data_IF_165196212970
#
_entry.id   IF_165196212970
#
_cell.length_a   1.000
_cell.length_b   1.000
_cell.length_c   1.000
_cell.angle_alpha   90.00
_cell.angle_beta   90.00
_cell.angle_gamma   90.00
#
_symmetry.space_group_name_H-M   'P 1'
#
loop_
_entity.id
_entity.type
_entity.pdbx_description
1 polymer ?
#
# COMPACT_ATOMS: atom_id res chain seq x y z
N UNK A 1 4.78 1.19 -0.85
CA UNK A 1 3.89 2.23 -1.12
C UNK A 1 3.26 -0.18 -0.87
N UNK A 2 1.84 0.08 -0.77
CA UNK A 2 0.94 -0.88 -0.34
C UNK A 2 1.01 -2.13 -1.28
N UNK A 3 1.43 -3.59 -1.33
CA UNK A 3 0.96 -4.47 -1.89
C UNK A 3 -0.19 -3.84 -2.76
N UNK A 4 0.18 -4.07 -4.09
CA UNK A 4 -1.10 -3.97 -5.31
C UNK A 4 -1.34 -2.55 -5.81
N UNK A 5 -0.31 -1.13 -5.19
CA UNK A 5 -0.11 -0.14 -5.48
C UNK A 5 -0.18 0.08 -7.14
N UNK A 6 -0.94 1.03 -7.70
CA UNK A 6 -0.70 1.22 -9.46
C UNK A 6 0.01 2.96 -9.02
N UNK A 7 0.44 3.24 -10.39
CA UNK A 7 1.73 4.61 -10.84
C UNK A 7 0.91 4.77 -11.80
N UNK A 8 0.13 6.17 -11.88
CA UNK A 8 -0.28 6.88 -13.08
C UNK A 8 0.61 7.85 -13.35
N UNK A 9 1.19 7.76 -14.78
CA UNK A 9 1.98 9.27 -14.94
C UNK A 9 0.94 9.91 -15.82
N UNK A 10 1.11 11.09 -15.75
CA UNK A 10 0.18 12.13 -16.23
C UNK A 10 1.37 13.75 -16.76
N UNK A 11 0.92 13.78 -18.26
CA UNK A 11 1.24 14.88 -19.03
C UNK A 11 0.68 15.89 -19.22
N UNK A 12 0.91 17.15 -18.89
CA UNK A 12 -0.18 18.30 -18.95
C UNK A 12 0.73 19.77 -18.83
N UNK A 13 0.07 20.80 -19.25
CA UNK A 13 0.77 21.80 -19.20
C UNK A 13 -0.23 23.14 -18.99
N UNK A 14 0.07 24.41 -18.78
CA UNK A 14 -0.44 25.76 -18.37
C UNK A 14 -1.55 25.83 -19.52
N UNK A 15 -1.99 25.51 -20.69
CA UNK A 15 -2.79 25.57 -21.94
C UNK A 15 -3.57 24.15 -22.38
N UNK A 16 -3.07 22.92 -21.77
CA UNK A 16 -3.42 21.59 -22.11
C UNK A 16 -3.42 20.80 -20.91
N UNK A 17 -4.74 20.32 -20.96
CA UNK A 17 -5.65 19.46 -20.00
C UNK A 17 -4.57 17.79 -20.20
N UNK A 18 -4.63 17.84 -18.73
CA UNK A 18 -3.67 16.12 -18.45
C UNK A 18 -3.80 15.16 -19.18
N UNK A 19 -3.18 14.54 -19.95
CA UNK A 19 -3.29 13.12 -20.50
C UNK A 19 -2.88 12.29 -19.28
N UNK A 20 -3.37 11.35 -19.07
CA UNK A 20 -2.38 9.64 -19.07
C UNK A 20 -1.19 9.32 -20.22
N UNK A 21 -0.38 8.99 -19.76
CA UNK A 21 0.37 8.61 -20.20
C UNK A 21 1.39 7.05 -20.26
N UNK A 22 1.12 6.74 -18.89
CA UNK A 22 1.51 5.22 -18.10
C UNK A 22 0.76 4.96 -16.90
N UNK A 23 0.61 3.70 -17.07
CA UNK A 23 -0.07 3.41 -15.94
C UNK A 23 0.50 1.90 -15.90
N UNK A 24 1.20 1.88 -14.51
CA UNK A 24 2.16 0.55 -14.40
C UNK A 24 1.79 -0.09 -12.86
N UNK A 25 1.62 -1.33 -12.72
CA UNK A 25 1.67 -2.26 -11.47
C UNK A 25 2.85 -2.39 -10.35
N UNK A 26 3.00 -1.63 -9.36
CA UNK A 26 3.45 -1.36 -8.91
C UNK A 26 4.08 -3.34 -7.97
N UNK A 27 5.05 -3.48 -8.32
CA UNK A 27 5.50 -5.08 -7.67
C UNK A 27 5.61 -4.92 -6.07
N UNK A 28 5.55 -6.16 -5.48
CA UNK A 28 5.45 -5.87 -4.14
C UNK A 28 7.50 -5.97 -3.56
N UNK A 29 7.89 -5.06 -3.08
CA UNK A 29 9.23 -5.11 -2.15
C UNK A 29 9.47 -5.74 -1.22
N UNK A 30 10.45 -6.68 -1.92
CA UNK A 30 10.33 -8.01 -0.52
C UNK A 30 10.74 -7.82 1.03
N UNK A 31 11.92 -6.76 0.86
CA UNK A 31 12.48 -6.53 2.37
C UNK A 31 11.29 -5.23 3.07
N UNK A 32 10.35 -4.86 2.15
CA UNK A 32 9.15 -4.41 3.23
C UNK A 32 9.42 -2.52 3.60
N UNK A 33 8.66 -2.05 4.16
CA UNK A 33 9.41 -0.57 4.38
C UNK A 33 9.99 -0.42 5.08
N UNK A 34 10.42 -1.01 6.41
CA UNK A 34 11.22 -1.47 7.18
C UNK A 34 12.59 -1.53 6.52
N UNK A 35 13.01 -2.25 6.06
CA UNK A 35 13.67 -2.77 4.69
C UNK A 35 14.39 -4.29 5.44
N UNK A 36 13.60 -4.56 6.81
CA UNK A 36 14.21 -5.44 8.10
C UNK A 36 13.83 -7.19 7.51
N UNK A 37 13.14 -7.65 5.49
CA UNK A 37 13.17 -8.97 5.64
C UNK A 37 11.98 -9.08 6.07
N UNK A 38 11.17 -8.93 7.45
CA UNK A 38 9.98 -9.45 7.71
C UNK A 38 8.82 -9.67 7.06
N UNK A 39 8.44 -9.51 5.90
CA UNK A 39 7.23 -9.23 4.77
C UNK A 39 6.01 -8.38 5.57
N UNK A 40 6.13 -7.64 6.96
CA UNK A 40 5.47 -6.41 7.63
C UNK A 40 5.50 -5.09 6.79
N UNK A 41 4.01 -5.17 6.01
CA UNK A 41 4.13 -3.44 5.63
C UNK A 41 3.30 -2.30 6.53
N UNK A 42 3.00 -2.77 7.61
CA UNK A 42 2.53 -2.29 8.69
C UNK A 42 2.76 -2.48 10.14
N UNK A 43 2.60 -1.30 11.09
CA UNK A 43 3.13 -1.60 12.41
C UNK A 43 2.18 -2.82 13.35
N UNK A 44 2.67 -3.43 13.86
CA UNK A 44 1.90 -4.81 14.68
C UNK A 44 1.11 -4.21 15.26
N UNK A 45 -0.32 -4.60 15.97
CA UNK A 45 -1.10 -4.10 16.56
C UNK A 45 -0.95 -4.11 17.82
N UNK A 46 -0.67 -2.74 18.94
CA UNK A 46 -1.26 -3.23 20.04
C UNK A 46 -1.97 -4.09 20.87
N UNK A 47 -1.98 -5.11 22.26
CA UNK A 47 -2.88 -6.18 22.61
C UNK A 47 -4.17 -5.51 22.75
N UNK A 48 -4.43 -4.17 22.78
CA UNK A 48 -5.94 -3.41 22.80
C UNK A 48 -6.62 -3.58 21.39
N UNK A 49 -5.73 -3.20 20.52
CA UNK A 49 -6.00 -3.14 18.73
C UNK A 49 -6.33 -4.62 18.64
N UNK A 50 -5.32 -5.92 18.79
CA UNK A 50 -5.49 -7.06 18.58
C UNK A 50 -7.15 -7.78 19.20
N UNK A 51 -6.86 -7.27 20.61
CA UNK A 51 -8.45 -7.85 21.01
C UNK A 51 -9.68 -7.15 20.42
N UNK A 52 -9.22 -5.79 19.95
CA UNK A 52 -10.79 -5.43 19.22
C UNK A 52 -10.98 -6.10 17.84
N UNK A 53 -9.99 -6.61 16.97
CA UNK A 53 -9.84 -6.98 15.36
C UNK A 53 -10.32 -8.42 15.84
N UNK A 54 -9.57 -9.01 16.68
CA UNK A 54 -10.47 -10.87 16.94
C UNK A 54 -12.05 -10.79 17.20
N UNK A 55 -12.47 -9.43 18.63
CA UNK A 55 -13.90 -9.57 18.78
C UNK A 55 -14.79 -9.52 17.56
N UNK A 56 -14.19 -8.12 16.44
CA UNK A 56 -15.35 -7.61 15.53
C UNK A 56 -14.61 -8.31 13.90
N UNK A 57 -14.18 -9.34 14.11
CA UNK A 57 -13.82 -10.13 13.29
C UNK A 57 -13.29 -9.11 12.02
N UNK A 58 -12.91 -8.62 12.15
CA UNK A 58 -11.68 -7.35 10.90
C UNK A 58 -10.89 -8.06 10.63
N UNK A 59 -10.74 -8.28 9.02
CA UNK A 59 -9.37 -9.34 8.47
C UNK A 59 -8.36 -8.30 7.94
N UNK A 60 -7.86 -8.40 9.44
CA UNK A 60 -6.63 -7.39 9.51
C UNK A 60 -5.50 -8.16 9.21
N UNK A 61 -4.86 -8.09 8.15
CA UNK A 61 -3.71 -8.54 7.39
C UNK A 61 -4.04 -9.26 5.90
N UNK A 62 -5.58 -8.96 5.42
CA UNK A 62 -6.09 -9.58 4.33
C UNK A 62 -5.68 -9.34 2.84
N UNK A 63 -4.95 -8.23 3.24
CA UNK A 63 -4.50 -7.23 1.99
C UNK A 63 -3.12 -7.76 1.94
#
# INVERSE_FOLDING_TARGET
MAPGGIVKVWVGGACLDYKEVGRFQAEVEPLGPHRNGNGIYYRAPNPEAQAYIDKHGIPYGTW
#
